data_IF_689746766382
#
_entry.id   IF_689746766382
#
_cell.length_a   1.000
_cell.length_b   1.000
_cell.length_c   1.000
_cell.angle_alpha   90.00
_cell.angle_beta   90.00
_cell.angle_gamma   90.00
#
_symmetry.space_group_name_H-M   'P 1'
#
loop_
_entity.id
_entity.type
_entity.pdbx_description
1 polymer ?
#
# COMPACT_ATOMS: atom_id res chain seq x y z
N UNK A 1 16.26 9.27 -23.45
CA UNK A 1 16.39 9.74 -22.43
C UNK A 1 15.29 10.90 -21.95
N UNK A 2 14.52 11.36 -22.54
CA UNK A 2 13.78 12.20 -22.57
C UNK A 2 12.44 12.10 -21.81
N UNK A 3 12.15 10.81 -21.59
CA UNK A 3 11.10 10.52 -20.57
C UNK A 3 10.72 10.69 -18.72
N UNK A 4 12.06 11.05 -18.44
CA UNK A 4 12.33 11.60 -16.65
C UNK A 4 11.58 12.80 -16.74
N UNK A 5 11.35 13.55 -17.83
CA UNK A 5 11.40 15.03 -17.08
C UNK A 5 10.04 15.70 -17.28
N UNK A 6 9.14 14.36 -18.14
CA UNK A 6 7.63 14.83 -18.42
C UNK A 6 6.61 14.40 -16.92
N UNK A 7 6.97 13.19 -16.66
CA UNK A 7 6.57 12.63 -15.28
C UNK A 7 6.61 13.73 -14.15
N UNK A 8 7.41 14.64 -14.03
CA UNK A 8 8.37 15.15 -12.79
C UNK A 8 7.29 16.60 -12.88
N UNK A 9 6.51 16.83 -14.13
CA UNK A 9 6.30 18.21 -14.28
C UNK A 9 4.60 18.20 -13.27
N UNK A 10 3.80 17.07 -13.73
CA UNK A 10 2.80 16.59 -13.58
C UNK A 10 2.37 16.13 -11.79
N UNK A 11 3.98 15.61 -11.31
CA UNK A 11 3.57 15.64 -10.15
C UNK A 11 3.39 16.86 -9.42
N UNK A 12 4.61 17.95 -9.86
CA UNK A 12 4.45 19.07 -9.38
C UNK A 12 2.44 20.10 -9.17
N UNK A 13 1.63 19.61 -10.20
CA UNK A 13 0.23 20.27 -10.51
C UNK A 13 -0.61 19.61 -8.99
N UNK A 14 -0.21 18.34 -8.24
CA UNK A 14 -0.77 17.76 -7.02
C UNK A 14 -0.20 18.37 -5.53
N UNK A 15 1.40 18.85 -6.00
CA UNK A 15 2.28 18.86 -4.88
C UNK A 15 1.88 20.00 -4.40
N UNK A 16 1.25 20.91 -4.78
CA UNK A 16 0.45 22.11 -4.53
C UNK A 16 -0.88 21.65 -3.46
N UNK A 17 -1.59 21.06 -3.11
CA UNK A 17 -2.39 20.41 -2.45
C UNK A 17 -2.01 19.57 -1.22
N UNK A 18 -0.80 18.92 -1.63
CA UNK A 18 -0.28 18.15 -0.76
C UNK A 18 0.50 19.07 0.48
N UNK A 19 1.10 20.20 -0.19
CA UNK A 19 1.95 21.48 1.12
C UNK A 19 1.04 22.35 1.57
N UNK A 20 -0.05 22.76 0.84
CA UNK A 20 -1.25 23.46 1.35
C UNK A 20 -2.72 23.21 1.53
N UNK A 21 -3.45 22.48 1.14
CA UNK A 21 -4.37 21.93 1.21
C UNK A 21 -4.96 21.41 2.42
N UNK A 22 -6.49 21.99 2.31
CA UNK A 22 -6.94 21.22 3.70
C UNK A 22 -7.00 19.39 3.66
N UNK A 23 -7.15 19.33 4.54
CA UNK A 23 -7.03 17.73 4.49
C UNK A 23 -7.77 16.90 3.58
N UNK A 24 -8.89 17.32 3.64
CA UNK A 24 -10.04 16.19 2.42
C UNK A 24 -9.23 16.63 1.11
N UNK A 25 -8.38 17.74 1.05
CA UNK A 25 -7.85 18.12 -0.17
C UNK A 25 -6.73 17.51 -1.01
N UNK A 26 -5.95 17.20 0.40
CA UNK A 26 -4.81 16.68 0.48
C UNK A 26 -5.11 15.32 0.08
N UNK A 27 -6.03 14.70 1.17
CA UNK A 27 -6.25 12.87 0.99
C UNK A 27 -6.63 12.54 -0.30
N UNK A 28 -7.63 13.40 -1.31
CA UNK A 28 -7.84 13.29 -2.64
C UNK A 28 -6.71 13.38 -3.27
N UNK A 29 -5.92 14.32 -3.15
CA UNK A 29 -4.55 14.10 -4.00
C UNK A 29 -3.82 13.49 -4.05
N UNK A 30 -3.27 12.55 -2.72
CA UNK A 30 -2.60 11.97 -2.40
C UNK A 30 -3.32 10.31 -2.80
N UNK A 31 -4.45 10.30 -3.10
CA UNK A 31 -5.18 8.82 -4.13
C UNK A 31 -4.91 8.93 -5.61
N UNK A 32 -5.32 10.74 -6.16
CA UNK A 32 -5.24 10.07 -7.19
C UNK A 32 -3.41 10.40 -7.94
N UNK A 33 -2.52 11.38 -7.10
CA UNK A 33 -0.84 10.84 -7.47
C UNK A 33 -0.51 9.16 -7.29
N UNK A 34 -1.04 8.48 -6.46
CA UNK A 34 -1.45 6.47 -6.19
C UNK A 34 -1.89 6.19 -7.80
N UNK A 35 -3.19 6.40 -8.28
CA UNK A 35 -3.61 5.95 -9.11
C UNK A 35 -2.91 6.53 -10.43
N UNK A 36 -2.64 7.59 -10.66
CA UNK A 36 -2.52 7.95 -11.77
C UNK A 36 -0.52 7.06 -11.59
N UNK A 37 0.43 6.96 -10.76
CA UNK A 37 1.78 6.84 -10.57
C UNK A 37 1.59 5.14 -10.89
N UNK A 38 0.50 4.29 -10.45
CA UNK A 38 0.29 2.67 -10.92
C UNK A 38 0.42 2.43 -12.01
N UNK A 39 0.14 3.62 -12.89
CA UNK A 39 -0.18 3.10 -14.47
C UNK A 39 1.34 2.52 -15.24
N UNK A 40 2.25 3.39 -14.39
CA UNK A 40 4.06 2.98 -14.88
C UNK A 40 4.40 1.68 -14.57
N UNK A 41 3.49 0.99 -13.99
CA UNK A 41 3.73 -0.50 -13.58
C UNK A 41 3.41 -1.55 -15.39
N UNK A 42 2.25 -0.95 -15.82
CA UNK A 42 2.07 -1.56 -17.23
C UNK A 42 2.76 -0.70 -18.11
N UNK A 43 3.72 0.84 -18.20
CA UNK A 43 4.15 0.93 -19.09
C UNK A 43 3.36 2.34 -19.37
N UNK A 44 2.36 2.59 -18.88
CA UNK A 44 0.78 3.33 -19.13
C UNK A 44 1.12 4.85 -18.98
N UNK A 45 0.21 5.59 -19.84
CA UNK A 45 -0.12 7.24 -19.31
C UNK A 45 -0.63 7.72 -19.80
N UNK A 46 -1.41 8.61 -18.69
CA UNK A 46 -2.78 9.11 -18.47
C UNK A 46 -3.10 10.65 -19.65
N UNK A 47 -4.01 11.05 -19.81
CA UNK A 47 -4.48 11.76 -20.51
C UNK A 47 -4.25 13.32 -19.28
N UNK A 48 -4.04 14.48 -20.61
CA UNK A 48 -4.29 15.48 -19.77
C UNK A 48 -5.33 16.05 -19.51
N UNK A 49 -6.53 15.24 -20.33
CA UNK A 49 -7.73 15.34 -19.94
C UNK A 49 -8.29 15.23 -18.39
N UNK A 50 -7.94 13.91 -18.47
CA UNK A 50 -7.79 13.20 -16.91
C UNK A 50 -7.49 13.49 -15.75
N UNK A 51 -5.85 14.19 -15.53
CA UNK A 51 -5.52 15.27 -14.77
C UNK A 51 -5.87 16.54 -14.70
N UNK A 52 -6.60 17.27 -15.42
CA UNK A 52 -7.59 18.16 -15.23
C UNK A 52 -8.89 17.82 -14.84
N UNK A 53 -9.35 16.91 -14.90
CA UNK A 53 -10.65 16.57 -14.15
C UNK A 53 -10.54 15.90 -13.24
N UNK A 54 -9.25 15.12 -12.79
CA UNK A 54 -9.24 15.11 -11.48
C UNK A 54 -9.07 15.88 -10.70
N UNK A 55 -7.92 17.53 -10.98
CA UNK A 55 -8.35 18.28 -10.43
C UNK A 55 -9.14 19.18 -9.79
N UNK A 56 -10.34 18.91 -10.52
CA UNK A 56 -11.75 19.28 -10.44
C UNK A 56 -12.49 18.67 -9.29
N UNK A 57 -12.04 17.33 -9.27
CA UNK A 57 -12.46 16.40 -7.71
C UNK A 57 -12.14 16.67 -6.75
N UNK A 58 -10.40 17.16 -6.85
CA UNK A 58 -9.64 17.52 -5.70
C UNK A 58 -10.12 18.70 -4.89
N UNK A 59 -10.50 19.41 -5.85
CA UNK A 59 -10.82 20.73 -5.35
C UNK A 59 -12.43 20.79 -5.13
N UNK A 60 -13.50 19.70 -5.08
CA UNK A 60 -14.58 19.25 -4.63
C UNK A 60 -15.97 19.82 -5.58
N UNK A 61 -15.41 20.38 -6.81
CA UNK A 61 -16.05 20.98 -7.60
C UNK A 61 -17.12 19.49 -8.44
N UNK A 62 -16.24 18.22 -8.51
CA UNK A 62 -17.07 17.15 -9.22
C UNK A 62 -16.77 16.29 -8.19
N UNK A 63 -18.02 14.99 -8.07
CA UNK A 63 -17.86 13.72 -7.70
C UNK A 63 -16.90 12.67 -7.81
N UNK A 64 -16.47 11.84 -7.35
CA UNK A 64 -15.57 10.77 -8.55
C UNK A 64 -16.10 10.04 -9.28
N UNK A 65 -17.96 9.85 -9.55
CA UNK A 65 -18.84 9.03 -10.50
C UNK A 65 -18.44 10.64 -11.30
N UNK A 66 -18.41 10.98 -11.36
CA UNK A 66 -18.75 12.28 -12.60
C UNK A 66 -17.62 12.55 -12.86
N UNK A 67 -16.07 12.27 -12.50
CA UNK A 67 -15.41 12.16 -13.14
C UNK A 67 -15.05 10.67 -14.35
N UNK A 68 -15.62 9.96 -13.57
CA UNK A 68 -15.51 8.47 -14.27
C UNK A 68 -16.68 8.95 -15.69
N UNK A 69 -17.85 9.01 -15.14
CA UNK A 69 -18.48 9.48 -16.48
C UNK A 69 -18.03 10.14 -17.48
N UNK A 70 -17.13 11.18 -17.33
CA UNK A 70 -16.91 12.21 -18.15
C UNK A 70 -15.60 11.66 -19.01
N UNK A 71 -14.72 11.08 -18.20
CA UNK A 71 -13.71 10.06 -18.57
C UNK A 71 -13.94 9.30 -19.59
N UNK A 72 -15.61 8.35 -19.17
CA UNK A 72 -15.70 7.41 -19.98
C UNK A 72 -17.07 8.47 -21.35
N UNK A 73 -17.28 9.24 -21.34
CA UNK A 73 -17.58 9.96 -22.19
C UNK A 73 -16.70 10.48 -23.40
N UNK A 74 -15.59 11.41 -22.44
CA UNK A 74 -14.58 11.71 -23.44
C UNK A 74 -14.23 10.63 -24.58
N UNK A 75 -14.11 9.41 -24.24
CA UNK A 75 -13.42 8.71 -25.39
C UNK A 75 -14.78 8.08 -26.26
N UNK A 76 -15.83 8.17 -25.58
CA UNK A 76 -17.01 7.48 -26.96
C UNK A 76 -17.32 8.78 -27.65
N UNK A 77 -16.81 10.06 -27.24
CA UNK A 77 -17.27 11.51 -28.61
C UNK A 77 -15.82 11.69 -29.52
N UNK A 78 -14.99 10.50 -28.82
CA UNK A 78 -13.48 10.58 -30.09
C UNK A 78 -13.72 9.94 -31.39
N UNK A 79 -13.84 10.69 -32.11
CA UNK A 79 -14.36 10.31 -33.82
C UNK A 79 -12.85 9.40 -34.31
N UNK A 80 -11.75 9.99 -34.03
CA UNK A 80 -10.79 9.65 -34.65
C UNK A 80 -9.72 9.57 -33.44
N UNK A 81 -9.65 7.95 -33.34
CA UNK A 81 -8.42 6.98 -32.68
C UNK A 81 -7.22 7.25 -33.23
N UNK A 82 -6.36 8.13 -32.62
CA UNK A 82 -5.08 7.74 -32.34
C UNK A 82 -4.23 5.99 -32.00
N UNK A 83 -3.31 6.11 -32.14
CA UNK A 83 -2.27 4.87 -31.77
C UNK A 83 -2.57 4.11 -30.47
N UNK A 84 -2.28 5.58 -29.51
CA UNK A 84 -2.03 5.10 -28.19
C UNK A 84 -3.10 5.60 -27.86
N UNK A 85 -4.35 5.62 -27.80
CA UNK A 85 -6.05 6.08 -27.53
C UNK A 85 -6.27 4.80 -26.37
N UNK A 86 -6.08 3.66 -27.12
CA UNK A 86 -7.01 2.57 -26.30
C UNK A 86 -5.96 2.46 -24.57
N UNK A 87 -4.42 2.99 -24.86
CA UNK A 87 -3.72 3.04 -23.73
C UNK A 87 -4.12 4.07 -22.64
N UNK A 88 -4.34 5.05 -23.14
CA UNK A 88 -4.42 6.19 -22.52
C UNK A 88 -6.13 6.16 -21.85
N UNK A 89 -6.72 5.50 -22.57
CA UNK A 89 -8.37 5.50 -22.23
C UNK A 89 -7.97 4.43 -20.92
N UNK A 90 -7.01 3.33 -21.08
CA UNK A 90 -7.32 2.45 -20.13
C UNK A 90 -6.56 2.71 -18.70
N UNK A 91 -5.72 3.49 -18.94
CA UNK A 91 -4.61 4.09 -17.96
C UNK A 91 -5.70 5.07 -17.11
N UNK A 92 -6.34 6.32 -18.12
CA UNK A 92 -7.27 7.19 -17.43
C UNK A 92 -8.56 6.61 -16.95
N UNK A 93 -9.09 5.64 -17.16
CA UNK A 93 -10.34 4.86 -16.78
C UNK A 93 -9.79 4.14 -15.14
N UNK A 94 -8.91 3.49 -15.22
CA UNK A 94 -7.70 2.80 -14.27
C UNK A 94 -7.88 3.94 -13.56
N UNK A 95 -7.07 4.79 -13.75
CA UNK A 95 -6.78 6.02 -12.25
C UNK A 95 -8.31 6.14 -11.49
N UNK A 96 -9.26 6.41 -12.54
CA UNK A 96 -10.52 7.01 -11.56
C UNK A 96 -10.79 6.15 -10.68
N UNK A 97 -10.77 4.68 -11.02
CA UNK A 97 -11.42 3.68 -10.34
C UNK A 97 -10.33 3.28 -9.29
N UNK A 98 -9.34 3.39 -9.03
CA UNK A 98 -8.32 3.39 -8.41
C UNK A 98 -8.31 4.53 -7.35
N UNK A 99 -8.93 5.70 -7.55
CA UNK A 99 -8.58 6.86 -7.23
C UNK A 99 -10.21 6.60 -5.81
N UNK A 100 -10.61 6.13 -6.41
CA UNK A 100 -12.43 5.89 -5.91
C UNK A 100 -12.09 4.88 -4.79
N UNK A 101 -11.18 3.59 -5.14
CA UNK A 101 -11.27 2.58 -4.26
C UNK A 101 -10.03 2.79 -2.78
N UNK A 102 -9.36 3.48 -3.36
CA UNK A 102 -8.50 4.14 -2.05
C UNK A 102 -9.10 5.10 -1.74
N UNK A 103 -9.97 6.00 -1.72
CA UNK A 103 -11.21 6.88 -0.73
C UNK A 103 -12.09 6.24 0.01
N UNK A 104 -12.26 5.08 -0.05
CA UNK A 104 -13.05 4.21 0.53
C UNK A 104 -12.14 3.64 1.94
N UNK A 105 -12.61 3.47 2.97
CA UNK A 105 -12.40 2.77 4.01
C UNK A 105 -12.45 1.20 4.24
N UNK A 106 -13.41 0.63 3.30
CA UNK A 106 -14.46 -0.64 3.35
C UNK A 106 -12.83 -1.43 2.98
N UNK A 107 -12.96 -2.40 3.90
CA UNK A 107 -11.57 -3.78 3.30
C UNK A 107 -12.31 -5.16 3.77
N UNK A 108 -12.59 -6.07 2.34
CA UNK A 108 -12.53 -7.27 2.90
C UNK A 108 -11.57 -8.02 2.65
N UNK A 109 -10.83 -8.59 3.37
CA UNK A 109 -9.55 -9.60 3.87
C UNK A 109 -10.41 -10.89 3.66
N UNK A 110 -10.40 -11.08 2.00
CA UNK A 110 -10.65 -12.47 1.50
C UNK A 110 -10.14 -12.49 -0.24
N UNK A 111 -10.76 -13.91 -0.69
CA UNK A 111 -10.89 -14.14 -1.98
C UNK A 111 -10.90 -13.31 -2.46
N UNK A 112 -12.76 -13.15 -2.31
CA UNK A 112 -13.76 -12.31 -2.70
C UNK A 112 -13.33 -10.99 -2.66
N UNK A 113 -12.85 -10.52 -1.12
CA UNK A 113 -11.95 -8.99 -1.41
C UNK A 113 -11.17 -8.99 -2.51
N UNK A 114 -10.41 -9.64 -2.76
CA UNK A 114 -9.15 -9.63 -3.82
C UNK A 114 -9.56 -9.52 -5.10
N UNK A 115 -10.56 -10.42 -5.67
CA UNK A 115 -11.12 -10.24 -6.77
C UNK A 115 -12.32 -9.04 -7.14
N UNK A 116 -13.06 -8.69 -6.11
CA UNK A 116 -13.57 -7.34 -5.93
C UNK A 116 -13.06 -6.12 -6.38
N UNK A 117 -11.73 -5.84 -5.86
CA UNK A 117 -10.81 -4.94 -5.60
C UNK A 117 -10.48 -5.02 -7.46
N UNK A 118 -9.88 -6.50 -8.00
CA UNK A 118 -9.55 -6.51 -9.43
C UNK A 118 -10.81 -5.96 -10.35
N UNK A 119 -12.01 -6.80 -10.21
CA UNK A 119 -13.32 -6.39 -10.88
C UNK A 119 -13.36 -4.43 -10.65
N UNK A 120 -13.33 -3.92 -9.77
CA UNK A 120 -13.42 -2.66 -9.60
C UNK A 120 -12.62 -1.60 -10.14
N UNK A 121 -11.14 -2.09 -10.29
CA UNK A 121 -10.34 -1.47 -10.87
C UNK A 121 -10.46 -1.51 -12.21
N UNK A 122 -10.65 -2.33 -12.69
CA UNK A 122 -10.68 -2.59 -14.20
C UNK A 122 -12.31 -2.55 -15.25
N UNK A 123 -12.99 -2.21 -14.36
CA UNK A 123 -14.70 -2.17 -14.72
C UNK A 123 -14.39 -1.09 -15.82
N UNK A 124 -15.43 -1.61 -16.80
CA UNK A 124 -15.47 -0.89 -18.21
C UNK A 124 -14.01 -1.00 -18.87
N UNK A 125 -13.23 -2.13 -18.62
CA UNK A 125 -11.59 -1.40 -19.35
C UNK A 125 -11.44 -3.17 -19.75
N UNK A 126 -11.78 -4.10 -18.94
CA UNK A 126 -11.44 -5.70 -19.35
C UNK A 126 -12.41 -6.11 -19.20
N UNK A 127 -13.17 -7.17 -19.99
CA UNK A 127 -14.86 -7.89 -19.93
C UNK A 127 -14.49 -9.61 -18.88
N UNK A 128 -13.08 -9.22 -18.52
CA UNK A 128 -12.78 -10.88 -17.90
C UNK A 128 -12.70 -10.05 -16.20
N UNK A 129 -12.86 -8.59 -15.95
CA UNK A 129 -12.61 -7.99 -14.89
C UNK A 129 -13.21 -8.62 -13.32
N UNK A 130 -12.37 -9.24 -12.50
CA UNK A 130 -12.72 -10.00 -11.64
C UNK A 130 -12.61 -11.28 -11.25
N UNK A 131 -12.50 -11.98 -12.72
CA UNK A 131 -12.03 -13.16 -13.04
C UNK A 131 -11.00 -14.04 -12.86
N UNK A 132 -11.17 -14.70 -12.29
CA UNK A 132 -9.65 -15.83 -12.12
C UNK A 132 -9.75 -16.55 -13.56
N UNK A 133 -8.31 -16.22 -13.95
CA UNK A 133 -7.73 -17.01 -14.94
C UNK A 133 -7.72 -18.34 -15.35
N UNK A 134 -8.29 -19.38 -15.86
CA UNK A 134 -8.37 -20.80 -15.97
C UNK A 134 -7.36 -21.08 -17.45
N UNK A 135 -6.61 -20.36 -17.61
CA UNK A 135 -4.97 -20.87 -18.41
C UNK A 135 -3.80 -20.49 -17.63
N UNK A 136 -2.80 -21.33 -17.96
CA UNK A 136 -1.20 -20.80 -17.76
C UNK A 136 -0.78 -19.93 -18.25
N UNK A 137 0.33 -18.56 -17.67
CA UNK A 137 0.78 -16.94 -18.14
C UNK A 137 2.36 -17.73 -17.76
N UNK A 138 2.92 -16.81 -18.86
CA UNK A 138 4.21 -16.62 -18.65
C UNK A 138 4.73 -15.10 -19.59
N UNK A 139 5.64 -14.37 -18.39
CA UNK A 139 5.56 -13.10 -18.67
C UNK A 139 6.75 -13.03 -18.82
N UNK A 140 7.60 -12.39 -19.69
CA UNK A 140 9.09 -11.65 -19.82
C UNK A 140 9.21 -10.73 -18.94
N UNK A 141 10.56 -10.78 -17.92
CA UNK A 141 10.38 -9.92 -16.93
C UNK A 141 12.04 -9.30 -17.41
N UNK A 142 12.04 -7.63 -17.29
CA UNK A 142 13.22 -6.80 -17.82
C UNK A 142 14.33 -7.21 -16.73
N UNK A 143 13.98 -7.39 -15.75
CA UNK A 143 15.15 -7.61 -14.38
C UNK A 143 15.55 -8.98 -14.41
N UNK A 144 15.03 -9.61 -14.97
CA UNK A 144 15.25 -11.03 -15.72
C UNK A 144 15.93 -11.70 -16.50
N UNK A 145 15.82 -10.49 -17.37
CA UNK A 145 16.71 -10.18 -18.63
C UNK A 145 15.89 -10.98 -19.52
N UNK A 146 14.54 -11.23 -19.35
CA UNK A 146 13.58 -11.80 -20.78
C UNK A 146 13.22 -13.20 -19.80
N UNK A 147 13.78 -13.37 -18.55
CA UNK A 147 13.01 -14.87 -17.90
C UNK A 147 12.02 -14.61 -17.70
N UNK A 148 11.11 -15.65 -17.34
CA UNK A 148 9.97 -15.21 -16.32
C UNK A 148 9.75 -15.73 -15.26
N UNK A 149 9.22 -15.29 -13.93
CA UNK A 149 8.66 -16.13 -12.69
C UNK A 149 8.15 -17.36 -13.03
N UNK A 150 7.68 -18.49 -12.09
CA UNK A 150 6.91 -19.19 -11.66
C UNK A 150 5.56 -18.81 -11.41
N UNK A 151 5.00 -18.55 -12.37
CA UNK A 151 3.44 -18.39 -11.95
C UNK A 151 2.68 -19.31 -11.05
N UNK A 152 1.74 -19.67 -10.66
CA UNK A 152 0.64 -20.20 -10.20
C UNK A 152 -0.16 -21.06 -11.18
N UNK A 153 -0.21 -22.16 -11.46
CA UNK A 153 -0.61 -22.77 -12.04
C UNK A 153 -2.20 -22.68 -11.97
N UNK A 154 -3.16 -22.56 -13.18
CA UNK A 154 -4.66 -22.24 -13.64
C UNK A 154 -5.46 -22.94 -12.60
N UNK A 155 -5.40 -24.27 -12.68
CA UNK A 155 -6.08 -25.37 -11.38
C UNK A 155 -6.31 -25.00 -9.98
N UNK A 156 -5.10 -24.17 -9.87
CA UNK A 156 -4.89 -24.59 -8.27
C UNK A 156 -4.81 -23.02 -7.43
N UNK A 157 -4.88 -22.23 -8.66
CA UNK A 157 -5.15 -20.39 -7.83
C UNK A 157 -6.00 -20.03 -7.19
N UNK A 158 -6.97 -20.41 -6.89
CA UNK A 158 -8.19 -20.36 -6.05
C UNK A 158 -7.74 -20.79 -4.51
N UNK A 159 -7.59 -22.28 -4.26
CA UNK A 159 -6.94 -23.21 -3.60
C UNK A 159 -5.36 -21.99 -3.03
N UNK A 160 -4.24 -21.81 -3.59
CA UNK A 160 -3.26 -20.95 -3.38
C UNK A 160 -3.86 -19.78 -2.72
N UNK A 161 -4.67 -19.11 -3.40
CA UNK A 161 -5.19 -17.84 -2.94
C UNK A 161 -5.75 -17.43 -1.40
N UNK A 162 -6.69 -18.59 -0.91
CA UNK A 162 -7.54 -19.37 0.39
C UNK A 162 -6.28 -19.34 0.88
N UNK A 163 -5.59 -20.74 0.57
CA UNK A 163 -4.51 -21.07 1.67
C UNK A 163 -3.13 -20.01 2.38
N UNK A 164 -3.21 -18.57 1.47
CA UNK A 164 -2.05 -18.12 1.50
C UNK A 164 -2.71 -16.61 2.27
N UNK A 165 -4.03 -16.24 2.16
CA UNK A 165 -5.29 -15.57 3.04
C UNK A 165 -5.49 -16.24 4.41
N UNK A 166 -5.54 -17.33 4.25
CA UNK A 166 -5.79 -18.50 5.84
C UNK A 166 -4.63 -18.24 6.97
N UNK A 167 -3.22 -18.60 6.35
CA UNK A 167 -1.87 -18.65 6.53
C UNK A 167 -1.34 -17.08 7.60
N UNK A 168 -1.84 -15.87 7.10
CA UNK A 168 -1.81 -14.55 6.89
C UNK A 168 -2.72 -14.07 8.58
N UNK A 169 -3.74 -14.75 7.64
CA UNK A 169 -5.22 -14.16 9.09
C UNK A 169 -5.20 -14.92 10.35
N UNK A 170 -3.97 -16.26 10.43
CA UNK A 170 -3.61 -16.75 11.64
C UNK A 170 -2.44 -16.46 12.35
N UNK A 171 -1.61 -15.71 11.54
CA UNK A 171 -0.40 -15.37 11.76
C UNK A 171 -0.88 -13.90 12.80
N UNK A 172 0.32 -14.18 13.89
CA UNK A 172 0.05 -13.27 15.15
C UNK A 172 1.00 -12.45 15.04
N UNK A 173 0.90 -10.97 14.76
CA UNK A 173 2.17 -9.98 14.58
C UNK A 173 2.43 -9.67 16.37
N UNK A 174 2.10 -10.45 17.36
CA UNK A 174 2.44 -9.90 19.07
C UNK A 174 3.17 -10.49 19.48
N UNK A 175 4.21 -9.30 19.53
CA UNK A 175 5.83 -9.85 20.26
C UNK A 175 6.83 -10.16 19.14
N UNK A 176 6.40 -10.14 17.88
CA UNK A 176 7.18 -9.82 17.28
C UNK A 176 8.34 -8.67 16.51
N UNK A 177 9.32 -8.52 16.43
CA UNK A 177 9.86 -7.19 16.30
C UNK A 177 9.57 -6.61 14.55
N UNK A 178 9.89 -5.29 15.14
CA UNK A 178 9.57 -4.76 13.41
C UNK A 178 10.03 -5.03 12.05
N UNK A 179 11.39 -5.51 12.25
CA UNK A 179 12.10 -5.97 11.11
C UNK A 179 11.39 -7.36 10.67
N UNK A 180 11.35 -8.11 11.63
CA UNK A 180 10.42 -9.41 11.17
C UNK A 180 8.98 -9.36 10.90
N UNK A 181 8.54 -8.10 11.06
CA UNK A 181 7.08 -8.02 10.54
C UNK A 181 6.80 -7.36 8.86
N UNK A 182 8.26 -6.52 8.89
CA UNK A 182 7.87 -6.08 7.31
C UNK A 182 8.66 -7.13 7.15
N UNK A 183 9.42 -7.88 7.31
CA UNK A 183 9.88 -9.02 6.61
C UNK A 183 8.75 -10.30 5.81
N UNK A 184 7.68 -10.61 6.90
CA UNK A 184 7.01 -10.96 7.21
C UNK A 184 5.53 -10.78 5.71
N UNK A 185 5.10 -9.20 6.21
CA UNK A 185 4.80 -8.51 5.39
C UNK A 185 5.35 -8.62 3.67
N UNK A 186 6.31 -8.50 3.60
CA UNK A 186 7.36 -8.63 2.21
C UNK A 186 7.07 -9.95 1.43
N UNK A 187 7.17 -11.14 2.44
CA UNK A 187 7.09 -12.54 2.40
C UNK A 187 5.36 -12.24 1.63
N UNK A 188 4.55 -12.27 2.08
CA UNK A 188 2.70 -12.16 2.05
C UNK A 188 2.60 -11.54 0.98
N UNK A 189 3.06 -10.71 0.85
CA UNK A 189 2.54 -9.81 -0.41
C UNK A 189 3.36 -10.21 -1.87
N UNK A 190 4.70 -10.71 -1.83
CA UNK A 190 5.20 -11.67 -2.48
C UNK A 190 4.79 -12.68 -3.06
N UNK A 191 4.31 -13.37 -2.22
CA UNK A 191 3.67 -14.78 -2.62
C UNK A 191 2.08 -14.43 -2.68
N UNK A 192 1.03 -13.87 -2.24
CA UNK A 192 -0.06 -13.46 -3.11
C UNK A 192 0.12 -13.09 -4.62
N UNK A 193 1.17 -12.01 -5.11
CA UNK A 193 1.59 -11.57 -6.43
C UNK A 193 1.47 -12.93 -7.25
N UNK A 194 2.37 -13.59 -6.91
CA UNK A 194 3.24 -14.62 -7.53
C UNK A 194 2.29 -15.60 -7.84
N UNK A 195 0.80 -15.77 -6.99
CA UNK A 195 -0.23 -16.40 -7.78
C UNK A 195 -0.76 -16.25 -8.72
N UNK A 196 -0.84 -14.73 -8.95
CA UNK A 196 -1.25 -14.03 -10.17
C UNK A 196 -2.45 -14.33 -10.72
N UNK A 197 -3.61 -14.21 -10.03
CA UNK A 197 -4.80 -14.70 -10.18
C UNK A 197 -5.63 -14.44 -11.21
N UNK A 198 -5.35 -13.49 -12.51
CA UNK A 198 -5.80 -12.64 -12.69
C UNK A 198 -4.76 -12.80 -14.65
N UNK A 199 -5.76 -12.43 -15.55
CA UNK A 199 -4.93 -12.64 -16.93
C UNK A 199 -4.46 -11.11 -17.19
N UNK A 200 -4.65 -10.19 -16.23
CA UNK A 200 -4.07 -8.98 -16.56
C UNK A 200 -4.22 -8.45 -15.11
N UNK A 201 -3.61 -6.79 -15.00
CA UNK A 201 -3.90 -5.78 -14.15
C UNK A 201 -3.52 -6.74 -12.69
N UNK A 202 -2.67 -7.73 -12.24
CA UNK A 202 -2.17 -7.65 -11.06
C UNK A 202 -1.41 -7.29 -10.15
N UNK A 203 -0.50 -6.73 -10.93
CA UNK A 203 0.72 -6.17 -9.95
C UNK A 203 -0.54 -4.44 -9.70
N UNK A 204 -1.27 -4.27 -10.43
CA UNK A 204 -2.21 -2.94 -9.75
C UNK A 204 -3.25 -3.07 -8.87
N UNK A 205 -3.31 -4.60 -8.70
CA UNK A 205 -4.44 -5.13 -7.71
C UNK A 205 -3.70 -5.28 -6.58
N UNK A 206 -2.47 -5.78 -6.56
CA UNK A 206 -1.90 -6.44 -5.92
C UNK A 206 -1.24 -4.72 -4.77
N UNK A 207 -0.90 -4.03 -5.43
CA UNK A 207 -0.52 -2.61 -4.98
C UNK A 207 -2.29 -2.09 -4.16
N UNK A 208 -2.91 -1.94 -4.90
CA UNK A 208 -4.22 -1.39 -4.53
C UNK A 208 -4.39 -2.15 -3.24
N UNK A 209 -4.61 -3.40 -3.01
CA UNK A 209 -4.57 -4.52 -1.90
C UNK A 209 -3.66 -4.15 -0.93
N UNK A 210 -2.73 -3.82 -0.85
CA UNK A 210 -1.60 -3.75 -0.32
C UNK A 210 -1.91 -2.49 0.37
N UNK A 211 -2.05 -1.29 0.04
CA UNK A 211 -2.08 -0.32 0.34
C UNK A 211 -3.44 -0.67 1.52
N UNK A 212 -4.61 -1.26 1.80
CA UNK A 212 -5.81 -1.21 2.23
C UNK A 212 -5.54 -2.38 3.13
N UNK A 213 -4.31 -3.47 3.19
CA UNK A 213 -4.08 -4.34 4.04
C UNK A 213 -3.42 -3.58 4.85
N UNK A 214 -2.60 -3.10 4.57
CA UNK A 214 -1.33 -2.07 5.56
C UNK A 214 -2.52 -1.12 6.46
N UNK A 215 -3.20 0.00 6.10
CA UNK A 215 -4.10 0.60 6.88
C UNK A 215 -5.06 -0.42 7.63
N UNK A 216 -5.32 -1.05 7.32
CA UNK A 216 -6.18 -1.94 8.42
C UNK A 216 -5.41 -2.70 9.36
N UNK A 217 -4.25 -2.85 9.37
CA UNK A 217 -3.39 -3.05 10.28
C UNK A 217 -3.00 -1.96 10.77
N UNK A 218 -3.21 -0.69 10.89
CA UNK A 218 -2.89 0.39 11.45
C UNK A 218 -1.49 1.18 11.20
N UNK A 219 -1.39 1.27 9.98
CA UNK A 219 -0.02 1.53 9.20
C UNK A 219 -0.67 2.88 8.51
N UNK A 220 0.00 3.98 8.89
CA UNK A 220 -0.25 5.11 7.90
C UNK A 220 0.79 4.59 7.18
N UNK A 221 0.11 4.33 5.52
CA UNK A 221 0.55 4.49 4.20
C UNK A 221 0.94 5.50 3.59
N UNK A 222 1.72 6.25 3.43
CA UNK A 222 2.08 7.26 2.25
C UNK A 222 2.18 6.68 1.34
N UNK A 223 0.85 6.98 0.17
CA UNK A 223 1.23 5.90 -0.90
C UNK A 223 1.63 7.11 -2.31
N UNK A 224 2.94 8.52 -1.74
CA UNK A 224 3.89 8.98 -2.80
C UNK A 224 4.94 7.57 -3.20
N UNK A 225 4.86 6.61 -2.43
CA UNK A 225 6.05 5.63 -2.55
C UNK A 225 5.09 4.89 -3.82
N UNK A 226 4.39 4.66 -3.40
CA UNK A 226 3.51 3.62 -4.80
C UNK A 226 3.49 4.60 -6.58
N UNK A 227 2.82 5.94 -5.69
CA UNK A 227 2.86 6.47 -7.31
C UNK A 227 4.70 6.67 -7.53
N UNK A 228 5.72 7.14 -6.96
CA UNK A 228 7.02 7.06 -7.48
C UNK A 228 7.88 6.17 -7.89
N UNK A 229 7.36 4.68 -7.29
CA UNK A 229 8.40 3.65 -7.53
C UNK A 229 7.15 2.70 -7.68
N UNK A 230 6.50 2.44 -8.41
CA UNK A 230 5.43 1.61 -8.77
C UNK A 230 6.17 0.15 -9.94
N UNK A 231 7.00 1.32 -11.03
CA UNK A 231 8.01 0.45 -11.60
C UNK A 231 9.11 -0.72 -10.22
N UNK A 232 9.62 0.12 -9.71
CA UNK A 232 10.57 -0.57 -8.62
C UNK A 232 9.79 -1.58 -7.95
N UNK A 233 8.39 -1.62 -7.37
CA UNK A 233 8.01 -2.28 -6.35
C UNK A 233 7.48 -3.30 -7.09
N UNK A 234 7.18 -3.34 -8.66
CA UNK A 234 6.56 -4.28 -9.38
C UNK A 234 8.17 -5.41 -9.38
N UNK A 235 9.32 -4.79 -10.10
CA UNK A 235 10.32 -5.42 -10.58
C UNK A 235 10.69 -6.01 -9.15
N UNK A 236 10.47 -5.63 -7.75
CA UNK A 236 10.92 -6.26 -6.33
C UNK A 236 10.07 -7.35 -6.32
N UNK A 237 8.69 -7.33 -6.55
CA UNK A 237 7.97 -8.63 -6.59
C UNK A 237 8.71 -9.80 -7.56
N UNK A 238 8.69 -9.31 -8.50
CA UNK A 238 9.85 -10.24 -9.35
C UNK A 238 10.66 -11.05 -8.82
N UNK A 239 11.93 -9.91 -8.15
CA UNK A 239 13.15 -10.44 -7.87
C UNK A 239 13.28 -11.36 -6.53
N UNK A 240 12.01 -11.20 -5.93
CA UNK A 240 11.65 -11.48 -4.18
C UNK A 240 10.62 -13.38 -4.75
N UNK A 241 10.63 -13.33 -6.02
CA UNK A 241 9.70 -14.88 -6.64
C UNK A 241 10.78 -15.40 -7.39
N UNK A 242 11.84 -15.03 -7.97
CA UNK A 242 12.48 -15.63 -9.07
C UNK A 242 14.15 -16.06 -8.42
N UNK A 243 14.20 -17.40 -8.90
CA UNK A 243 14.86 -18.02 -8.73
C UNK A 243 15.46 -19.02 -9.68
N UNK A 244 17.18 -19.21 -10.40
CA UNK A 244 17.66 -19.73 -11.58
C UNK A 244 19.55 -20.89 -10.68
N UNK A 245 18.82 -22.13 -10.36
CA UNK A 245 19.81 -22.49 -9.75
C UNK A 245 21.13 -22.34 -11.32
N UNK A 246 20.74 -22.82 -12.35
CA UNK A 246 21.66 -23.13 -13.63
C UNK A 246 22.35 -21.76 -13.93
N UNK A 247 21.84 -20.23 -13.49
CA UNK A 247 22.19 -19.41 -13.33
C UNK A 247 22.97 -18.73 -12.33
N UNK A 248 22.87 -19.47 -10.78
CA UNK A 248 23.19 -19.23 -9.89
C UNK A 248 22.83 -18.07 -8.97
N UNK A 249 21.04 -17.70 -9.84
CA UNK A 249 20.16 -16.75 -9.09
C UNK A 249 19.35 -17.44 -7.77
N UNK A 250 19.10 -16.43 -6.70
CA UNK A 250 18.35 -17.06 -5.74
C UNK A 250 17.12 -15.90 -5.88
N UNK A 251 16.60 -16.31 -4.79
CA UNK A 251 15.00 -15.54 -4.41
C UNK A 251 15.98 -13.85 -3.83
N UNK A 252 15.39 -13.36 -3.95
CA UNK A 252 16.26 -11.86 -3.53
C UNK A 252 15.15 -10.73 -3.23
N UNK A 253 14.29 -11.11 -1.99
CA UNK A 253 13.27 -10.36 -1.30
C UNK A 253 13.73 -8.89 -0.81
N UNK A 254 15.40 -8.88 -0.73
CA UNK A 254 15.77 -7.52 -0.10
C UNK A 254 15.42 -6.11 -0.65
N UNK A 255 15.17 -6.39 -1.64
CA UNK A 255 14.43 -4.71 -2.32
C UNK A 255 13.08 -4.58 -1.73
N UNK A 256 12.47 -5.65 -2.09
CA UNK A 256 11.05 -5.57 -1.23
C UNK A 256 10.65 -4.94 -0.26
N UNK A 257 11.86 -5.29 1.05
CA UNK A 257 12.15 -5.48 2.30
C UNK A 257 12.11 -3.94 2.39
N UNK A 258 13.15 -3.33 1.89
CA UNK A 258 13.86 -1.42 1.22
C UNK A 258 12.48 -1.08 1.29
N UNK A 259 11.60 -1.51 -0.10
CA UNK A 259 10.15 -0.71 -0.07
C UNK A 259 9.53 -0.95 0.75
N UNK A 260 9.36 -1.94 1.69
CA UNK A 260 8.19 -1.53 2.92
C UNK A 260 9.08 -0.53 4.14
N UNK A 261 10.18 -1.08 3.80
CA UNK A 261 10.61 -0.47 5.39
C UNK A 261 10.54 1.68 5.31
N UNK A 262 11.08 1.77 3.54
CA UNK A 262 10.65 3.31 3.42
C UNK A 262 9.31 3.73 3.55
N UNK A 263 8.40 2.88 2.97
CA UNK A 263 7.20 3.20 3.37
C UNK A 263 6.45 3.19 4.41
N UNK A 264 6.68 2.41 5.47
CA UNK A 264 6.40 1.88 6.50
C UNK A 264 6.78 2.99 7.71
N UNK A 265 8.30 3.12 7.51
CA UNK A 265 9.34 3.27 8.85
C UNK A 265 9.88 4.99 8.33
N UNK A 266 9.44 5.16 6.94
CA UNK A 266 9.80 6.40 6.30
C UNK A 266 11.49 6.53 6.49
N UNK A 267 12.01 5.30 6.37
CA UNK A 267 13.84 5.21 5.48
C UNK A 267 13.79 5.93 4.50
N UNK A 268 15.36 6.11 3.93
CA UNK A 268 15.51 6.36 3.08
C UNK A 268 16.44 5.07 2.07
N UNK A 269 16.21 4.38 2.47
CA UNK A 269 16.77 2.99 1.42
C UNK A 269 17.02 3.64 -0.50
N UNK A 270 17.67 3.51 -0.86
CA UNK A 270 18.16 3.60 -2.30
C UNK A 270 16.85 2.66 -2.85
N UNK A 271 16.39 3.27 -3.73
CA UNK A 271 15.37 2.56 -4.54
C UNK A 271 15.62 2.68 -5.88
N UNK A 272 16.65 1.58 -6.94
CA UNK A 272 16.99 1.57 -7.89
C UNK A 272 16.31 0.58 -9.11
N UNK A 273 15.89 0.30 -9.72
CA UNK A 273 15.65 -0.80 -10.60
C UNK A 273 16.55 -1.55 -11.29
N UNK A 274 18.10 -0.72 -11.30
CA UNK A 274 19.01 -1.51 -12.16
C UNK A 274 19.55 -2.38 -11.25
N UNK A 275 19.50 -2.36 -9.91
CA UNK A 275 20.32 -2.95 -9.21
C UNK A 275 19.42 -4.33 -8.85
N UNK A 276 18.39 -5.11 -9.46
CA UNK A 276 17.47 -5.62 -9.35
C UNK A 276 17.54 -6.90 -10.76
N UNK A 277 18.36 -6.11 -11.38
CA UNK A 277 18.93 -6.52 -12.76
C UNK A 277 19.75 -8.61 -12.49
N UNK A 278 19.73 -9.66 -12.55
CA UNK A 278 19.82 -10.67 -12.41
C UNK A 278 21.51 -10.81 -13.09
N UNK A 279 21.87 -9.65 -13.62
CA UNK A 279 23.56 -9.78 -14.43
C UNK A 279 24.08 -8.23 -14.58
N UNK A 280 23.92 -7.88 -13.05
CA UNK A 280 24.29 -6.17 -12.88
C UNK A 280 25.71 -6.27 -13.46
N UNK A 281 25.80 -5.09 -14.53
CA UNK A 281 27.56 -4.76 -14.54
C UNK A 281 28.46 -4.53 -12.94
N UNK A 282 29.54 -4.99 -12.88
CA UNK A 282 30.21 -5.44 -11.54
C UNK A 282 30.10 -4.22 -10.95
N UNK A 283 30.54 -2.81 -11.69
CA UNK A 283 30.46 -1.31 -11.03
C UNK A 283 29.44 -1.35 -10.12
N UNK A 284 28.47 -2.07 -10.07
CA UNK A 284 27.13 -1.88 -9.33
C UNK A 284 26.30 -2.39 -7.95
N UNK A 285 27.79 -3.30 -7.76
CA UNK A 285 27.64 -4.18 -6.75
C UNK A 285 28.06 -3.44 -5.28
N UNK A 286 28.72 -2.36 -5.05
CA UNK A 286 29.13 -1.47 -3.85
C UNK A 286 28.48 -0.42 -3.78
N UNK A 287 27.59 -0.15 -2.66
CA UNK A 287 26.77 0.57 -1.95
C UNK A 287 25.54 0.13 -1.25
N UNK A 288 25.50 -0.71 -0.55
CA UNK A 288 24.62 -1.31 0.56
C UNK A 288 24.65 -0.46 2.40
N UNK A 289 24.62 0.96 2.09
CA UNK A 289 24.87 1.18 3.52
C UNK A 289 23.66 1.17 4.06
N UNK A 290 23.62 0.54 5.10
CA UNK A 290 22.37 0.35 6.11
C UNK A 290 22.62 2.10 6.95
N UNK A 291 20.85 2.27 6.26
CA UNK A 291 20.93 3.59 7.89
C UNK A 291 20.24 3.33 9.09
N UNK A 292 20.93 3.65 9.98
CA UNK A 292 20.29 3.43 11.37
C UNK A 292 18.81 3.77 11.38
N UNK A 293 17.94 2.95 12.57
CA UNK A 293 16.63 3.13 12.45
C UNK A 293 16.89 4.37 13.71
N UNK A 294 15.41 5.06 13.13
CA UNK A 294 14.84 6.29 13.68
C UNK A 294 13.36 6.31 13.71
N UNK A 295 13.14 5.65 14.61
CA UNK A 295 11.58 5.74 14.84
C UNK A 295 10.42 7.33 15.26
N UNK A 296 9.34 7.11 14.65
CA UNK A 296 8.88 8.48 14.92
C UNK A 296 8.89 8.82 16.16
N UNK A 297 8.72 9.26 16.80
CA UNK A 297 8.97 9.94 18.57
C UNK A 297 7.54 10.37 18.72
N UNK A 298 6.53 9.60 18.74
CA UNK A 298 5.23 9.59 19.62
C UNK A 298 5.20 10.57 20.54
N UNK A 299 4.76 11.60 21.43
CA UNK A 299 4.20 11.99 22.65
C UNK A 299 4.56 11.34 23.33
N UNK A 300 4.82 12.18 24.71
CA UNK A 300 4.42 11.45 26.03
C UNK A 300 3.45 10.53 26.72
N UNK A 301 2.47 11.11 26.15
CA UNK A 301 0.97 11.17 26.57
C UNK A 301 0.94 9.62 25.68
N UNK A 302 0.64 9.81 24.19
CA UNK A 302 0.27 8.82 23.42
C UNK A 302 1.49 7.50 24.08
N UNK A 303 2.82 7.36 24.14
CA UNK A 303 3.33 6.76 24.90
C UNK A 303 3.11 5.55 25.81
N UNK A 304 2.55 6.53 26.85
CA UNK A 304 2.15 6.01 28.58
C UNK A 304 0.29 5.10 27.75
N UNK A 305 -0.54 5.94 26.95
CA UNK A 305 -1.12 5.11 26.08
C UNK A 305 -1.51 4.00 25.62
N UNK A 306 -0.09 3.65 24.85
CA UNK A 306 0.40 2.52 24.33
C UNK A 306 0.93 1.47 25.38
N UNK A 307 1.04 1.97 26.16
CA UNK A 307 1.78 0.89 27.42
C UNK A 307 0.84 0.57 28.31
N UNK A 308 -0.66 1.30 28.72
CA UNK A 308 -1.53 1.12 29.50
C UNK A 308 -2.02 -0.04 28.94
N UNK A 309 -2.56 0.09 27.82
CA UNK A 309 -3.45 -0.90 26.35
C UNK A 309 -2.47 -2.00 26.19
N UNK A 310 -1.56 -2.20 25.85
CA UNK A 310 -0.59 -3.29 25.88
C UNK A 310 -1.42 -4.42 24.79
N UNK A 311 -1.50 -5.50 25.15
CA UNK A 311 -2.38 -6.59 24.87
C UNK A 311 -3.42 -7.20 25.04
N UNK A 312 -4.36 -5.85 25.48
CA UNK A 312 -5.29 -6.18 25.88
C UNK A 312 -6.24 -4.91 25.25
N UNK A 313 -7.78 -5.15 25.72
CA UNK A 313 -8.77 -4.44 25.42
C UNK A 313 -9.30 -3.76 26.49
N UNK A 314 -9.32 -2.13 26.58
CA UNK A 314 -9.70 -1.52 27.18
C UNK A 314 -11.25 -0.45 26.76
N UNK A 315 -11.98 -0.21 27.73
CA UNK A 315 -13.09 1.02 27.36
C UNK A 315 -11.87 2.22 28.30
N UNK A 316 -12.71 3.11 27.70
CA UNK A 316 -12.52 4.83 27.72
C UNK A 316 -12.32 4.76 29.73
N UNK A 317 -12.88 4.24 30.30
CA UNK A 317 -13.00 4.24 31.74
C UNK A 317 -12.11 3.19 32.29
N UNK A 318 -11.94 2.06 32.06
CA UNK A 318 -10.72 1.18 32.21
C UNK A 318 -9.73 2.05 31.99
N UNK A 319 -9.45 2.80 31.14
CA UNK A 319 -8.16 3.50 30.73
C UNK A 319 -7.99 4.41 31.73
N UNK A 320 -8.92 5.26 31.75
CA UNK A 320 -8.70 6.67 32.64
C UNK A 320 -8.75 6.07 34.18
N UNK A 321 -8.55 5.48 35.18
CA UNK A 321 -8.48 4.79 36.01
C UNK A 321 -7.26 4.14 36.08
N UNK A 322 -6.60 3.43 35.37
CA UNK A 322 -5.19 3.27 35.17
C UNK A 322 -4.21 3.84 35.19
N UNK A 323 -4.82 5.02 34.27
CA UNK A 323 -3.34 6.12 34.12
C UNK A 323 -3.99 7.71 35.09
N UNK A 324 -4.80 7.34 36.21
CA UNK A 324 -5.81 8.12 37.33
C UNK A 324 -5.74 9.54 36.57
N UNK A 325 -6.49 9.77 35.40
CA UNK A 325 -6.74 10.98 34.89
C UNK A 325 -8.77 10.62 35.40
N UNK A 326 -8.62 12.48 36.35
CA UNK A 326 -10.01 12.60 36.20
C UNK A 326 -10.74 13.36 35.14
N UNK A 327 -10.69 13.77 34.15
CA UNK A 327 -10.69 14.56 32.95
C UNK A 327 -10.76 13.48 31.76
N UNK A 328 -12.09 13.65 31.58
CA UNK A 328 -12.07 12.87 30.01
C UNK A 328 -12.19 13.69 28.69
N UNK A 329 -12.25 14.77 28.74
CA UNK A 329 -12.31 15.64 27.56
C UNK A 329 -10.26 15.75 27.57
N UNK A 330 -9.23 16.07 28.58
CA UNK A 330 -8.04 16.16 28.33
C UNK A 330 -7.31 14.82 28.05
N UNK A 331 -8.40 13.97 28.21
CA UNK A 331 -8.21 12.41 27.74
C UNK A 331 -7.91 11.72 26.22
N UNK A 332 -9.23 12.82 26.20
CA UNK A 332 -9.81 12.07 24.31
C UNK A 332 -8.77 13.11 23.53
N UNK A 333 -8.17 14.63 24.18
CA UNK A 333 -7.65 15.32 23.19
C UNK A 333 -5.91 15.14 23.39
N UNK A 334 -5.71 14.72 24.12
CA UNK A 334 -4.32 14.71 24.40
C UNK A 334 -3.57 13.24 24.07
N UNK A 335 -4.34 12.16 24.60
CA UNK A 335 -4.19 10.59 24.51
C UNK A 335 -5.30 9.81 23.74
N UNK A 336 -5.90 9.67 23.68
CA UNK A 336 -7.00 8.64 22.82
C UNK A 336 -6.69 9.18 21.15
N UNK A 337 -7.35 10.40 21.02
CA UNK A 337 -7.36 10.90 19.49
C UNK A 337 -6.36 11.25 18.90
N UNK A 338 -5.14 11.52 19.33
CA UNK A 338 -3.66 11.99 18.50
C UNK A 338 -3.36 10.42 18.43
N UNK A 339 -3.65 9.23 19.40
CA UNK A 339 -3.09 7.63 19.29
C UNK A 339 -3.89 6.94 17.71
N UNK A 340 -5.34 7.53 17.85
CA UNK A 340 -6.06 6.74 17.07
C UNK A 340 -5.14 7.65 15.38
N UNK A 341 -5.39 8.76 15.65
CA UNK A 341 -4.63 9.41 14.36
C UNK A 341 -3.29 9.60 13.74
N UNK A 342 -2.69 8.76 15.02
CA UNK A 342 -1.17 7.77 14.25
C UNK A 342 -1.12 6.63 14.18
N UNK A 343 -2.79 6.01 13.96
CA UNK A 343 -2.65 4.59 14.09
C UNK A 343 -2.14 3.75 15.03
N UNK A 344 -2.18 4.04 15.85
CA UNK A 344 -1.44 3.15 17.09
C UNK A 344 -2.67 2.50 17.92
N UNK A 345 -3.49 3.20 18.12
CA UNK A 345 -5.06 3.02 18.69
C UNK A 345 -6.35 2.80 17.88
N UNK A 346 -6.89 1.80 17.67
CA UNK A 346 -8.18 1.64 16.79
C UNK A 346 -9.20 1.27 17.83
N UNK A 347 -10.65 1.59 17.80
CA UNK A 347 -11.77 1.28 17.87
C UNK A 347 -12.56 -0.28 17.83
N UNK A 348 -12.63 -0.90 19.00
CA UNK A 348 -13.57 -2.41 18.68
C UNK A 348 -14.37 -2.18 17.48
N UNK A 349 -15.25 -0.98 17.46
CA UNK A 349 -16.47 -0.86 17.25
C UNK A 349 -16.47 0.55 15.97
N UNK A 350 -15.61 0.66 15.19
CA UNK A 350 -15.54 2.12 14.61
C UNK A 350 -16.54 2.33 13.75
N UNK A 351 -17.41 1.72 12.77
CA UNK A 351 -18.61 2.12 12.75
C UNK A 351 -19.48 2.97 13.13
N UNK A 352 -19.58 2.13 14.72
CA UNK A 352 -19.77 2.47 15.53
C UNK A 352 -19.58 3.29 17.20
N UNK A 353 -18.61 5.04 17.01
CA UNK A 353 -17.73 5.37 17.77
C UNK A 353 -18.45 5.67 19.46
N UNK A 354 -19.96 5.95 19.41
CA UNK A 354 -20.49 5.61 20.62
C UNK A 354 -21.32 4.84 21.00
N UNK A 355 -20.76 3.44 20.38
CA UNK A 355 -21.27 2.08 20.96
C UNK A 355 -21.36 2.05 22.40
N UNK A 356 -21.99 1.53 23.52
CA UNK A 356 -22.29 1.21 24.82
C UNK A 356 -21.06 0.08 25.30
N UNK A 357 -20.54 -0.61 24.40
CA UNK A 357 -19.18 -1.38 24.68
C UNK A 357 -18.49 -1.18 23.52
N UNK A 358 -18.19 0.12 23.39
CA UNK A 358 -16.86 0.53 22.85
C UNK A 358 -15.60 0.07 23.96
N UNK A 359 -14.48 -0.52 23.32
CA UNK A 359 -13.39 -0.71 23.74
C UNK A 359 -12.43 -0.30 22.27
N UNK A 360 -10.78 -0.53 23.53
CA UNK A 360 -9.81 0.65 21.89
C UNK A 360 -8.62 -0.43 22.44
N UNK A 361 -8.47 -0.84 21.43
CA UNK A 361 -7.10 -2.14 21.38
C UNK A 361 -6.12 -1.42 20.26
N UNK A 362 -4.85 -1.70 20.62
CA UNK A 362 -3.08 -1.53 19.77
C UNK A 362 -3.79 -2.05 18.16
N UNK A 363 -3.07 -1.44 17.75
CA UNK A 363 -2.79 -1.94 16.09
C UNK A 363 -1.58 -2.44 16.31
N UNK A 364 -1.41 -3.00 15.12
CA UNK A 364 0.01 -3.74 14.79
C UNK A 364 0.92 -2.34 14.90
N UNK A 365 0.96 -1.16 14.23
CA UNK A 365 1.70 -0.24 14.39
C UNK A 365 2.02 -0.17 16.07
N UNK A 366 0.75 0.16 16.67
CA UNK A 366 0.88 0.07 17.96
C UNK A 366 1.67 -1.32 18.89
N UNK A 367 1.24 -2.29 18.60
CA UNK A 367 1.92 -3.23 19.11
C UNK A 367 3.82 -3.19 19.16
N UNK A 368 3.96 -2.75 17.95
CA UNK A 368 5.79 -2.36 17.51
C UNK A 368 5.93 -1.34 18.70
N UNK A 369 5.19 -0.09 18.78
CA UNK A 369 5.92 0.83 19.38
C UNK A 369 5.66 0.37 21.20
N UNK A 370 4.61 -0.28 21.75
CA UNK A 370 4.38 -0.98 22.59
C UNK A 370 6.03 -1.81 23.13
N UNK A 371 6.25 -2.87 21.91
CA UNK A 371 7.48 -4.14 22.05
C UNK A 371 8.59 -2.94 22.57
N UNK A 372 8.69 -1.82 21.36
CA UNK A 372 9.88 -0.89 21.42
C UNK A 372 10.02 -0.13 22.83
N UNK A 373 8.98 -0.05 23.67
CA UNK A 373 9.15 0.52 24.79
C UNK A 373 9.13 0.20 25.57
N UNK A 374 8.64 -1.31 26.18
CA UNK A 374 9.13 -2.54 26.85
C UNK A 374 10.60 -3.16 26.95
N UNK A 375 11.29 -2.87 25.83
CA UNK A 375 12.77 -3.98 25.49
C UNK A 375 13.64 -2.01 25.98
N UNK A 376 13.09 -0.63 25.89
CA UNK A 376 14.10 0.17 26.63
C UNK A 376 14.12 0.13 28.28
N UNK A 377 12.97 -0.24 28.62
CA UNK A 377 12.18 -0.10 30.01
C UNK A 377 13.59 -1.69 30.40
N UNK A 378 13.53 -2.37 30.09
CA UNK A 378 13.95 -4.05 30.54
C UNK A 378 15.37 -3.91 30.41
N UNK A 379 16.18 -3.07 29.33
CA UNK A 379 17.27 -2.46 29.48
C UNK A 379 17.89 -1.67 30.34
N UNK A 380 17.23 -0.89 30.87
CA UNK A 380 17.32 0.05 31.75
C UNK A 380 17.77 -0.36 33.58
N UNK A 381 16.79 -1.62 33.59
CA UNK A 381 16.98 -2.42 34.86
C UNK A 381 17.96 -3.20 34.52
N UNK A 382 18.88 -3.60 34.13
CA UNK A 382 19.83 -4.60 33.51
C UNK A 382 21.16 -3.72 33.73
N UNK A 383 21.47 -2.32 33.49
CA UNK A 383 22.17 -1.70 34.16
C UNK A 383 22.38 -1.33 35.55
#
# INVERSE_FOLDING_TARGET
>A
MESSQDNNQYMSDFDEYLRQGEPDRKQKAEYWRTAIGLQDVDGLKTSDYLKQTARRNIEGEITIEEVQHLVKTYYQRKTAREEDDDKKEEADRVSANIAQLLGEDSFVYSVVGITSIHRRIFEGVFKHAGEIRNFDISKKEWVLRGDSVLYGNAPDLRRALVYDLEQEREFSYIGIPIDETIKHIAKFISGLWQIHPFAEGNTRTTAVFTIKYLRSLGFQVNNDLFSQKSWYFRNALVRANYHNYIKGVDYEPIFLIRFFRNLLLDERNELRNRYMLIDPPKEWEANTRQVPDKYPTSTRQVSQLVMVIGNHEYSTKEILDVLHLKNRENFMDNYLTPAINEGLVTMLYPDSPRHPRQKYHLTIKGLHLYNSLNSKEMNIIRK
#
